data_IF_655339802328
#
_entry.id   IF_655339802328
#
_cell.length_a   1.000
_cell.length_b   1.000
_cell.length_c   1.000
_cell.angle_alpha   90.00
_cell.angle_beta   90.00
_cell.angle_gamma   90.00
#
_symmetry.space_group_name_H-M   'P 1'
#
loop_
_entity.id
_entity.type
_entity.pdbx_description
1 polymer ?
#
# COMPACT_ATOMS: atom_id res chain seq x y z
N UNK A 1 3.45 26.09 6.13
CA UNK A 1 4.49 24.95 5.44
C UNK A 1 4.39 24.66 6.96
N UNK A 2 5.68 24.81 7.87
CA UNK A 2 5.67 23.74 9.07
C UNK A 2 4.09 23.04 9.64
N UNK A 3 3.85 24.36 10.06
CA UNK A 3 2.19 23.72 10.80
C UNK A 3 1.32 23.17 9.84
N UNK A 4 0.95 23.45 8.31
CA UNK A 4 0.17 23.03 8.09
C UNK A 4 0.68 20.75 7.29
N UNK A 5 2.01 21.25 7.16
CA UNK A 5 3.25 19.48 7.33
C UNK A 5 2.45 18.53 8.70
N UNK A 6 2.58 19.30 9.59
CA UNK A 6 2.50 18.58 10.78
C UNK A 6 0.67 18.03 11.13
N UNK A 7 0.04 19.41 10.84
CA UNK A 7 -1.58 18.73 10.92
C UNK A 7 -1.87 17.66 9.90
N UNK A 8 -0.98 17.82 8.62
CA UNK A 8 -1.55 16.52 7.38
C UNK A 8 -1.00 15.22 8.07
N UNK A 9 0.56 15.44 8.53
CA UNK A 9 1.12 13.87 9.66
C UNK A 9 0.59 13.73 10.39
N UNK A 10 -0.77 14.35 11.28
CA UNK A 10 -1.26 13.81 12.31
C UNK A 10 -3.03 13.33 12.08
N UNK A 11 -3.49 13.50 10.89
CA UNK A 11 -4.23 13.18 10.05
C UNK A 11 -3.74 11.71 9.48
N UNK A 12 -2.72 11.72 8.41
CA UNK A 12 -2.04 11.06 7.54
C UNK A 12 -1.90 9.61 8.92
N UNK A 13 -1.71 9.81 10.30
CA UNK A 13 -1.01 8.95 10.90
C UNK A 13 -2.47 7.99 11.99
N UNK A 14 -3.18 9.40 11.97
CA UNK A 14 -3.96 8.55 12.99
C UNK A 14 -5.73 7.82 11.59
N UNK A 15 -5.96 8.01 10.33
CA UNK A 15 -6.09 7.63 9.52
C UNK A 15 -5.57 6.10 9.31
N UNK A 16 -3.90 6.44 9.15
CA UNK A 16 -3.53 4.84 8.64
C UNK A 16 -3.37 4.20 9.58
N UNK A 17 -3.46 4.69 11.23
CA UNK A 17 -3.69 4.12 12.56
C UNK A 17 -4.98 3.10 12.53
N UNK A 18 -5.89 3.84 12.55
CA UNK A 18 -7.44 3.53 12.44
C UNK A 18 -7.56 2.22 11.18
N UNK A 19 -7.12 2.55 10.17
CA UNK A 19 -7.16 1.83 9.05
C UNK A 19 -6.94 0.10 9.38
N UNK A 20 -5.14 0.32 9.83
CA UNK A 20 -4.64 -0.71 10.32
C UNK A 20 -5.25 -1.38 11.87
N UNK A 21 -5.66 -0.83 12.69
CA UNK A 21 -6.37 -1.57 13.60
C UNK A 21 -7.63 -2.47 12.99
N UNK A 22 -8.76 -1.40 12.20
CA UNK A 22 -9.99 -2.15 11.69
C UNK A 22 -9.66 -3.59 10.87
N UNK A 23 -8.56 -3.16 10.28
CA UNK A 23 -8.10 -4.20 8.69
C UNK A 23 -8.35 -5.43 9.59
N UNK A 24 -7.37 -5.60 10.88
CA UNK A 24 -6.94 -6.68 11.89
C UNK A 24 -7.92 -7.35 12.42
N UNK A 25 -8.43 -6.54 13.02
CA UNK A 25 -10.26 -6.77 14.41
C UNK A 25 -11.11 -7.51 13.11
N UNK A 26 -11.50 -6.84 11.64
CA UNK A 26 -12.45 -7.68 10.66
C UNK A 26 -11.61 -9.03 10.09
N UNK A 27 -10.46 -8.85 9.99
CA UNK A 27 -9.57 -9.97 9.61
C UNK A 27 -9.79 -11.04 10.90
N UNK A 28 -9.40 -11.15 11.56
CA UNK A 28 -9.75 -11.97 12.71
C UNK A 28 -10.81 -12.62 12.81
N UNK A 29 -12.44 -12.13 12.34
CA UNK A 29 -13.68 -12.28 12.41
C UNK A 29 -13.45 -13.35 11.24
N UNK A 30 -12.90 -13.75 10.18
CA UNK A 30 -12.79 -14.57 9.05
C UNK A 30 -11.60 -15.51 9.16
N UNK A 31 -11.26 -15.85 10.74
CA UNK A 31 -10.50 -16.85 11.07
C UNK A 31 -11.09 -18.30 10.96
N UNK A 32 -10.84 -19.00 10.91
CA UNK A 32 -11.25 -20.59 11.15
C UNK A 32 -10.98 -20.71 12.46
N UNK A 33 -11.86 -21.43 13.36
CA UNK A 33 -10.92 -21.96 14.72
C UNK A 33 -9.82 -22.91 14.44
N UNK A 34 -9.26 -22.90 14.75
CA UNK A 34 -7.78 -23.72 15.05
C UNK A 34 -6.80 -23.21 13.38
N UNK A 35 -7.30 -22.43 12.88
CA UNK A 35 -5.55 -22.02 11.90
C UNK A 35 -5.56 -20.53 11.67
N UNK A 36 -5.70 -20.13 13.02
CA UNK A 36 -5.06 -18.17 13.31
C UNK A 36 -3.86 -18.45 13.18
N UNK A 37 -3.15 -19.00 13.35
CA UNK A 37 -1.07 -19.10 12.89
C UNK A 37 -1.05 -18.72 11.69
N UNK A 38 -1.48 -20.05 10.75
CA UNK A 38 -1.68 -19.93 9.37
C UNK A 38 -2.46 -18.75 8.65
N UNK A 39 -3.49 -18.20 9.02
CA UNK A 39 -4.32 -17.00 8.47
C UNK A 39 -3.24 -15.31 8.89
N UNK A 40 -2.75 -15.25 9.64
CA UNK A 40 -2.14 -14.51 10.33
C UNK A 40 -0.46 -14.65 9.69
N UNK A 41 -0.04 -15.99 9.76
CA UNK A 41 1.08 -15.94 8.67
C UNK A 41 1.06 -15.10 7.16
N UNK A 42 0.00 -15.64 6.20
CA UNK A 42 -0.43 -15.31 5.32
C UNK A 42 -0.45 -13.52 5.48
N UNK A 43 -1.30 -12.87 6.27
CA UNK A 43 -1.53 -11.27 6.77
C UNK A 43 -0.32 -10.58 7.10
N UNK A 44 0.54 -11.47 7.84
CA UNK A 44 2.04 -10.92 7.78
C UNK A 44 2.71 -10.81 6.80
N UNK A 45 2.76 -11.67 6.04
CA UNK A 45 3.35 -11.88 4.70
C UNK A 45 2.87 -10.68 4.57
N UNK A 46 2.13 -10.92 3.35
CA UNK A 46 1.17 -9.55 2.37
C UNK A 46 1.85 -8.04 3.04
N UNK A 47 1.51 -8.30 4.21
CA UNK A 47 2.02 -6.45 4.54
C UNK A 47 3.78 -6.43 4.65
N UNK A 48 3.93 -7.28 4.75
CA UNK A 48 6.04 -7.26 4.35
C UNK A 48 5.99 -7.17 2.89
N UNK A 49 5.54 -8.31 1.89
CA UNK A 49 5.13 -7.87 0.60
C UNK A 49 4.91 -6.35 0.12
N UNK A 50 4.04 -5.96 1.12
CA UNK A 50 3.77 -4.44 0.52
C UNK A 50 4.89 -3.63 1.18
N UNK A 51 5.54 -3.42 2.12
CA UNK A 51 6.43 -2.81 2.78
C UNK A 51 8.07 -2.63 1.94
N UNK A 52 8.43 -3.88 1.08
CA UNK A 52 8.85 -3.99 -0.12
C UNK A 52 8.55 -3.58 -1.03
N UNK A 53 7.47 -3.80 -1.78
CA UNK A 53 6.98 -3.27 -3.61
C UNK A 53 6.57 -2.00 -3.30
N UNK A 54 6.08 -1.21 -2.08
CA UNK A 54 6.00 0.10 -2.02
C UNK A 54 7.79 0.84 -2.31
N UNK A 55 8.62 1.18 -1.83
CA UNK A 55 9.80 1.95 -2.22
C UNK A 55 10.05 1.55 -3.13
N UNK A 56 10.03 0.28 -3.85
CA UNK A 56 10.43 -0.01 -5.00
C UNK A 56 10.32 -0.27 -6.11
N UNK A 57 8.63 0.52 -5.58
CA UNK A 57 7.98 0.96 -7.30
C UNK A 57 8.19 2.31 -7.30
N UNK A 58 8.42 3.06 -6.57
CA UNK A 58 8.94 4.48 -6.32
C UNK A 58 10.21 4.82 -6.74
N UNK A 59 10.68 3.62 -6.62
CA UNK A 59 12.31 3.90 -6.76
C UNK A 59 12.44 3.78 -8.02
N UNK A 60 11.75 2.34 -8.65
CA UNK A 60 11.93 2.21 -9.73
C UNK A 60 11.34 2.95 -10.86
N UNK A 61 10.07 3.95 -10.83
CA UNK A 61 9.07 4.14 -11.67
C UNK A 61 9.98 5.92 -11.50
N UNK A 62 10.88 6.56 -10.24
CA UNK A 62 11.07 7.26 -9.99
C UNK A 62 12.74 7.89 -11.32
N UNK A 63 13.62 6.44 -10.95
CA UNK A 63 14.49 6.38 -12.25
C UNK A 63 14.19 6.26 -13.46
N UNK A 64 13.23 5.90 -13.66
CA UNK A 64 12.48 5.67 -15.53
C UNK A 64 12.22 6.96 -15.86
N UNK A 65 11.26 7.47 -15.01
CA UNK A 65 11.27 8.86 -15.31
C UNK A 65 12.35 10.00 -15.63
N UNK A 66 13.48 9.88 -14.76
CA UNK A 66 14.46 10.39 -14.68
C UNK A 66 15.05 10.54 -15.63
N UNK A 67 15.41 9.05 -16.33
CA UNK A 67 16.15 8.72 -17.26
C UNK A 67 15.50 8.90 -18.47
N UNK A 68 14.09 9.01 -18.59
CA UNK A 68 13.52 9.33 -19.83
C UNK A 68 13.52 10.67 -20.20
N UNK A 69 12.98 11.81 -19.51
CA UNK A 69 13.45 13.11 -18.60
C UNK A 69 14.71 13.71 -18.78
N UNK A 70 16.09 13.36 -18.70
CA UNK A 70 16.86 13.78 -18.63
C UNK A 70 17.32 14.37 -20.18
N UNK A 71 18.18 15.06 -20.27
CA UNK A 71 18.63 15.11 -21.79
C UNK A 71 20.07 15.11 -21.05
N UNK A 72 20.88 14.84 -22.82
CA UNK A 72 22.51 14.60 -22.45
C UNK A 72 22.99 15.22 -21.88
N UNK A 73 22.97 16.88 -22.33
CA UNK A 73 24.07 17.28 -21.93
C UNK A 73 22.96 18.60 -20.68
N UNK A 74 22.78 18.58 -19.11
CA UNK A 74 21.52 18.84 -18.59
C UNK A 74 22.57 20.20 -18.40
N UNK A 75 21.71 20.91 -17.99
CA UNK A 75 21.88 22.09 -17.08
C UNK A 75 21.67 22.56 -15.93
N UNK A 76 22.22 23.28 -14.64
CA UNK A 76 21.65 22.80 -13.29
C UNK A 76 20.05 23.06 -12.68
N UNK A 77 19.45 23.41 -13.77
CA UNK A 77 18.07 24.06 -13.70
C UNK A 77 17.01 22.87 -14.04
N UNK A 78 17.77 22.37 -15.16
CA UNK A 78 16.89 20.93 -15.45
C UNK A 78 17.05 19.82 -14.65
N UNK A 79 18.53 19.40 -13.96
CA UNK A 79 18.61 18.89 -13.15
C UNK A 79 17.40 18.37 -12.08
N UNK A 80 17.54 19.85 -11.39
CA UNK A 80 16.45 19.78 -10.17
C UNK A 80 15.04 20.01 -10.49
N UNK A 81 14.76 20.57 -11.78
CA UNK A 81 13.61 20.44 -12.43
C UNK A 81 12.88 19.05 -12.59
N UNK A 82 13.61 18.46 -12.97
CA UNK A 82 13.85 16.80 -13.87
C UNK A 82 13.64 15.53 -12.71
N UNK A 83 14.36 15.93 -11.51
CA UNK A 83 14.64 15.64 -10.01
C UNK A 83 13.15 15.57 -9.56
N UNK A 84 12.51 16.86 -9.22
CA UNK A 84 11.38 16.95 -8.58
C UNK A 84 10.13 16.28 -9.28
N UNK A 85 9.89 16.43 -10.60
CA UNK A 85 9.31 15.67 -11.60
C UNK A 85 9.04 14.19 -11.24
N UNK A 86 9.95 13.59 -11.31
CA UNK A 86 10.61 11.58 -10.97
C UNK A 86 10.16 11.97 -10.08
N UNK A 87 10.33 12.22 -8.73
CA UNK A 87 10.01 12.42 -7.12
C UNK A 87 8.32 12.18 -7.41
N UNK A 88 7.59 12.93 -7.72
CA UNK A 88 6.26 13.29 -7.87
C UNK A 88 5.62 12.18 -8.52
N UNK A 89 6.11 11.76 -9.41
CA UNK A 89 5.83 10.42 -10.24
C UNK A 89 6.15 8.99 -9.51
N UNK A 90 7.40 9.31 -8.82
CA UNK A 90 7.75 7.98 -7.94
C UNK A 90 6.79 7.80 -7.12
N UNK A 91 6.37 8.67 -6.10
CA UNK A 91 5.58 9.07 -5.16
C UNK A 91 4.22 8.58 -5.25
N UNK A 92 3.97 9.04 -7.06
CA UNK A 92 1.99 9.08 -7.22
C UNK A 92 1.93 7.41 -7.87
N UNK A 93 3.13 6.85 -7.96
CA UNK A 93 3.12 5.17 -8.48
C UNK A 93 2.09 4.65 -7.51
N UNK A 94 2.69 4.45 -6.43
CA UNK A 94 1.99 4.19 -4.60
C UNK A 94 0.55 3.68 -5.46
N UNK A 95 0.27 4.99 -6.09
CA UNK A 95 -1.88 5.14 -6.50
C UNK A 95 -1.84 3.62 -7.21
N UNK A 96 -0.97 3.10 -7.38
CA UNK A 96 -1.59 1.61 -8.83
C UNK A 96 -1.90 0.86 -7.44
N UNK A 97 -0.81 0.44 -6.28
CA UNK A 97 -1.07 -0.68 -5.13
C UNK A 97 -2.01 -0.24 -5.15
N UNK A 98 -2.55 0.87 -4.49
CA UNK A 98 -4.24 1.31 -3.92
C UNK A 98 -5.35 1.10 -4.92
N UNK A 99 -4.88 1.02 -6.16
CA UNK A 99 -6.09 1.09 -7.07
C UNK A 99 -6.47 -0.56 -7.54
N UNK A 100 -4.87 -1.42 -7.31
CA UNK A 100 -5.12 -2.53 -7.10
C UNK A 100 -5.73 -3.48 -5.84
N UNK A 101 -5.02 -2.73 -4.65
CA UNK A 101 -6.07 -3.01 -3.73
C UNK A 101 -7.86 -2.91 -3.45
N UNK A 102 -7.74 -1.52 -3.94
CA UNK A 102 -9.35 -1.16 -4.16
C UNK A 102 -10.48 -2.28 -5.44
N UNK A 103 -9.65 -2.63 -6.58
CA UNK A 103 -10.50 -3.62 -7.56
C UNK A 103 -10.69 -4.66 -7.04
N UNK A 104 -8.95 -5.47 -6.12
CA UNK A 104 -9.23 -6.61 -5.50
C UNK A 104 -10.21 -6.72 -4.41
N UNK A 105 -10.39 -5.73 -3.78
CA UNK A 105 -11.51 -6.03 -2.35
C UNK A 105 -13.03 -5.73 -2.96
N UNK A 106 -13.02 -5.13 -4.03
CA UNK A 106 -14.48 -4.81 -4.34
C UNK A 106 -14.92 -6.15 -5.31
N UNK A 107 -14.00 -7.10 -5.33
CA UNK A 107 -14.48 -8.75 -6.16
C UNK A 107 -14.34 -9.74 -4.93
N UNK A 108 -14.26 -9.29 -3.74
CA UNK A 108 -14.39 -9.93 -2.23
C UNK A 108 -16.17 -10.08 -1.84
N UNK A 109 -16.35 -11.24 -2.28
CA UNK A 109 -17.58 -11.97 -1.69
C UNK A 109 -17.49 -11.92 0.05
N UNK A 110 -17.88 -11.39 0.94
CA UNK A 110 -17.84 -11.73 2.53
C UNK A 110 -19.16 -12.46 2.54
N UNK A 111 -20.09 -12.93 2.24
CA UNK A 111 -21.22 -13.72 2.61
C UNK A 111 -20.49 -14.74 2.19
N UNK A 112 -20.07 -15.13 1.21
CA UNK A 112 -19.28 -16.65 0.76
C UNK A 112 -18.20 -17.25 1.60
N UNK A 113 -17.32 -16.06 2.14
CA UNK A 113 -16.24 -16.06 3.00
C UNK A 113 -16.95 -16.96 3.87
N UNK A 114 -17.49 -16.09 4.62
CA UNK A 114 -18.75 -16.49 5.87
C UNK A 114 -18.94 -18.14 6.11
N UNK A 115 -19.79 -18.04 5.14
CA UNK A 115 -20.04 -19.85 4.62
C UNK A 115 -19.06 -20.58 4.75
N UNK A 116 -18.23 -20.43 3.80
CA UNK A 116 -16.89 -21.60 4.13
C UNK A 116 -16.57 -21.72 5.03
N UNK A 117 -16.26 -20.38 6.02
CA UNK A 117 -15.67 -20.86 7.16
C UNK A 117 -16.15 -21.72 8.46
N UNK A 118 -17.97 -20.85 8.27
CA UNK A 118 -18.42 -21.46 9.52
C UNK A 118 -18.21 -23.67 9.00
N UNK A 119 -18.40 -23.62 7.74
CA UNK A 119 -18.18 -25.13 7.24
C UNK A 119 -16.69 -25.62 7.82
N UNK A 120 -15.56 -25.22 7.42
CA UNK A 120 -14.49 -25.57 7.93
C UNK A 120 -14.14 -25.45 9.48
N UNK A 121 -14.75 -24.99 10.09
CA UNK A 121 -15.09 -24.99 11.47
C UNK A 121 -16.03 -26.05 12.50
N UNK A 122 -16.77 -26.48 11.78
CA UNK A 122 -17.19 -27.49 11.95
C UNK A 122 -16.59 -29.12 11.56
N UNK A 123 -15.90 -29.51 10.72
CA UNK A 123 -14.55 -30.07 10.32
C UNK A 123 -13.34 -30.09 11.75
#
# INVERSE_FOLDING_TARGET
>A
EKHEFYILAIVIGLVQGGIQALSRSYYSRLIPKNKAAEFYGFYNMLGKFAAILGPMLMGVVGLLVRRLLMPPSPTLEQIVNVGQIASRWGIGSILLLFIIGAVLFYFVDEEKGRAEIAVLSEE
#
